data_IF_203865454385
#
_entry.id   IF_203865454385
#
_cell.length_a   1.000
_cell.length_b   1.000
_cell.length_c   1.000
_cell.angle_alpha   90.00
_cell.angle_beta   90.00
_cell.angle_gamma   90.00
#
_symmetry.space_group_name_H-M   'P 1'
#
loop_
_entity.id
_entity.type
_entity.pdbx_description
1 polymer ?
#
# COMPACT_ATOMS: atom_id res chain seq x y z
N UNK A 1 -8.42 -24.46 -17.55
CA UNK A 1 -8.87 -22.99 -18.08
C UNK A 1 -9.60 -22.51 -16.78
N UNK A 2 -10.51 -23.28 -16.72
CA UNK A 2 -11.94 -22.56 -15.67
C UNK A 2 -11.06 -23.21 -14.28
N UNK A 3 -10.31 -23.82 -13.86
CA UNK A 3 -10.10 -24.09 -12.12
C UNK A 3 -9.18 -22.87 -12.39
N UNK A 4 -8.28 -22.11 -12.99
CA UNK A 4 -7.22 -20.98 -13.36
C UNK A 4 -7.95 -20.06 -12.79
N UNK A 5 -9.36 -19.72 -13.93
CA UNK A 5 -10.32 -18.29 -13.51
C UNK A 5 -10.79 -18.30 -12.30
N UNK A 6 -11.57 -19.62 -11.57
CA UNK A 6 -11.93 -19.72 -10.19
C UNK A 6 -11.14 -19.20 -9.17
N UNK A 7 -9.82 -19.87 -9.09
CA UNK A 7 -9.00 -19.86 -8.10
C UNK A 7 -8.60 -17.60 -8.01
N UNK A 8 -8.45 -17.72 -8.91
CA UNK A 8 -8.15 -16.35 -9.27
C UNK A 8 -8.99 -15.04 -8.59
N UNK A 9 -10.68 -15.96 -8.76
CA UNK A 9 -11.70 -14.86 -8.26
C UNK A 9 -12.14 -15.38 -7.03
N UNK A 10 -11.47 -16.14 -6.22
CA UNK A 10 -11.48 -16.70 -5.04
C UNK A 10 -10.48 -15.71 -4.32
N UNK A 11 -8.96 -15.41 -4.41
CA UNK A 11 -8.09 -14.64 -3.90
C UNK A 11 -8.98 -13.22 -4.20
N UNK A 12 -9.08 -12.62 -5.11
CA UNK A 12 -10.01 -11.55 -4.71
C UNK A 12 -11.54 -10.86 -3.96
N UNK A 13 -12.10 -12.62 -3.70
CA UNK A 13 -13.28 -12.26 -2.92
C UNK A 13 -12.33 -12.59 -1.57
N UNK A 14 -11.14 -13.20 -1.37
CA UNK A 14 -10.36 -12.96 0.15
C UNK A 14 -9.78 -11.99 0.64
N UNK A 15 -9.43 -11.29 -0.27
CA UNK A 15 -8.39 -9.84 -0.30
C UNK A 15 -9.42 -8.95 -0.07
N UNK A 16 -10.77 -8.98 -0.98
CA UNK A 16 -12.00 -7.93 -0.24
C UNK A 16 -12.32 -8.10 1.08
N UNK A 17 -12.61 -9.68 1.32
CA UNK A 17 -12.98 -9.60 2.76
C UNK A 17 -12.03 -9.13 3.79
N UNK A 18 -11.06 -9.29 3.78
CA UNK A 18 -9.80 -8.53 4.00
C UNK A 18 -9.77 -7.51 4.56
N UNK A 19 -9.59 -6.90 3.67
CA UNK A 19 -9.50 -5.31 3.22
C UNK A 19 -10.98 -4.68 3.97
N UNK A 20 -12.01 -5.04 3.69
CA UNK A 20 -13.66 -4.97 4.87
C UNK A 20 -13.31 -4.65 5.98
N UNK A 21 -12.66 -5.93 6.29
CA UNK A 21 -12.61 -6.27 8.05
C UNK A 21 -11.43 -5.61 8.52
N UNK A 22 -10.47 -5.59 7.79
CA UNK A 22 -9.51 -4.17 8.33
C UNK A 22 -9.94 -2.50 8.47
N UNK A 23 -10.76 -2.32 7.51
CA UNK A 23 -11.68 -1.42 7.12
C UNK A 23 -12.27 -0.87 8.36
N UNK A 24 -13.56 -1.87 8.54
CA UNK A 24 -14.34 -1.64 9.64
C UNK A 24 -13.67 -1.26 11.08
N UNK A 25 -12.65 -2.40 11.31
CA UNK A 25 -11.88 -1.79 12.68
C UNK A 25 -11.47 -0.50 12.90
N UNK A 26 -10.33 -0.42 11.83
CA UNK A 26 -9.49 0.81 11.74
C UNK A 26 -10.34 1.94 11.79
N UNK A 27 -11.66 1.93 11.01
CA UNK A 27 -12.37 3.18 11.04
C UNK A 27 -13.40 3.18 12.61
N UNK A 28 -13.81 2.09 13.06
CA UNK A 28 -14.06 2.19 14.41
C UNK A 28 -13.58 2.74 15.23
N UNK A 29 -12.08 2.26 15.02
CA UNK A 29 -11.23 2.93 16.03
C UNK A 29 -10.66 4.60 15.99
N UNK A 30 -10.87 4.63 13.90
CA UNK A 30 -10.83 6.30 13.38
C UNK A 30 -12.05 7.32 14.28
N UNK A 31 -12.95 6.56 14.23
CA UNK A 31 -14.32 7.16 14.93
C UNK A 31 -14.45 8.16 15.95
N UNK A 32 -13.72 6.79 16.82
CA UNK A 32 -13.45 7.42 18.60
C UNK A 32 -12.25 8.17 18.44
N UNK A 33 -11.29 8.58 17.63
CA UNK A 33 -10.14 9.17 17.58
C UNK A 33 -10.08 10.39 16.38
N UNK A 34 -11.20 10.49 16.09
CA UNK A 34 -11.48 11.57 14.59
C UNK A 34 -10.71 11.49 13.91
N UNK A 35 -9.95 10.44 13.31
CA UNK A 35 -9.50 10.07 12.60
C UNK A 35 -9.92 10.14 11.00
N UNK A 36 -9.58 10.69 9.81
CA UNK A 36 -10.05 10.11 8.55
C UNK A 36 -10.41 8.95 8.07
N UNK A 37 -10.86 8.41 7.47
CA UNK A 37 -11.38 6.99 6.96
C UNK A 37 -10.36 6.95 5.59
N UNK A 38 -9.87 5.65 5.33
CA UNK A 38 -9.05 4.63 4.57
C UNK A 38 -9.19 5.34 3.25
N UNK A 39 -8.20 6.37 2.73
CA UNK A 39 -7.99 6.73 1.20
C UNK A 39 -7.46 5.43 0.12
N UNK A 40 -8.26 5.38 -1.23
CA UNK A 40 -8.13 4.17 -1.82
C UNK A 40 -6.30 3.74 -1.93
N UNK A 41 -5.45 4.95 -1.99
CA UNK A 41 -4.07 4.90 -1.86
C UNK A 41 -3.41 3.84 -0.53
N UNK A 42 -4.01 4.09 0.45
CA UNK A 42 -3.93 3.27 1.78
C UNK A 42 -4.34 1.82 1.44
N UNK A 43 -5.39 1.40 1.12
CA UNK A 43 -5.93 0.29 0.16
C UNK A 43 -5.38 -0.44 -0.67
N UNK A 44 -5.32 0.66 -1.63
CA UNK A 44 -4.11 -0.36 -2.61
C UNK A 44 -3.00 -0.72 -1.66
N UNK A 45 -2.03 -0.03 -0.84
CA UNK A 45 -0.90 0.04 -0.25
C UNK A 45 -1.21 -1.60 0.64
N UNK A 46 -2.01 -1.40 1.49
CA UNK A 46 -2.20 -2.41 2.17
C UNK A 46 -2.64 -3.93 1.79
N UNK A 47 -3.29 -3.87 0.62
CA UNK A 47 -3.66 -5.04 -0.08
C UNK A 47 -2.09 -5.64 -1.11
N UNK A 48 -1.49 -4.26 -1.36
CA UNK A 48 0.09 -4.80 -2.20
C UNK A 48 0.77 -5.31 -1.17
N UNK A 49 1.36 -4.72 0.50
CA UNK A 49 1.24 -5.76 1.50
C UNK A 49 1.24 -6.91 1.85
N UNK A 50 -0.08 -7.31 1.99
CA UNK A 50 -0.68 -8.44 2.71
C UNK A 50 -1.16 -9.82 1.99
N UNK A 51 -1.18 -9.34 0.22
CA UNK A 51 -1.42 -10.50 -1.00
C UNK A 51 -0.69 -10.03 -2.09
N UNK A 52 0.73 -9.84 -2.06
CA UNK A 52 2.03 -9.68 -2.96
C UNK A 52 1.44 -10.45 -4.55
N UNK A 53 1.13 -11.54 -4.20
CA UNK A 53 0.31 -12.53 -5.52
C UNK A 53 -0.48 -11.57 -6.09
N UNK A 54 -1.33 -10.56 -5.81
CA UNK A 54 -2.24 -10.12 -6.37
C UNK A 54 -1.84 -9.28 -7.66
N UNK A 55 -2.12 -9.19 -8.88
CA UNK A 55 -1.75 -8.43 -9.90
C UNK A 55 -2.94 -7.15 -9.90
N UNK A 56 -2.26 -5.73 -10.25
CA UNK A 56 -3.17 -4.98 -10.60
C UNK A 56 -4.60 -4.39 -10.87
N UNK A 57 -4.84 -5.44 -11.47
CA UNK A 57 -6.34 -6.00 -11.88
C UNK A 57 -7.10 -6.70 -10.80
N UNK A 58 -6.48 -7.62 -10.14
CA UNK A 58 -7.05 -8.05 -8.92
C UNK A 58 -6.87 -6.93 -7.74
N UNK A 59 -6.28 -6.28 -7.86
CA UNK A 59 -6.23 -5.39 -6.75
C UNK A 59 -6.88 -4.17 -7.24
N UNK A 60 -7.61 -4.01 -8.28
CA UNK A 60 -8.30 -2.97 -8.77
C UNK A 60 -9.57 -3.54 -8.61
N UNK A 61 -10.24 -4.71 -9.12
CA UNK A 61 -11.27 -5.10 -8.58
C UNK A 61 -11.66 -5.22 -6.77
N UNK A 62 -10.88 -5.17 -6.46
CA UNK A 62 -10.79 -5.54 -4.79
C UNK A 62 -10.76 -4.14 -3.91
N UNK A 63 -10.68 -2.82 -4.57
CA UNK A 63 -11.09 -1.48 -4.50
C UNK A 63 -11.97 -1.37 -5.08
N UNK A 64 -12.56 -1.71 -5.97
CA UNK A 64 -13.80 -1.11 -7.11
C UNK A 64 -13.11 -0.04 -7.72
N UNK A 65 -11.90 0.38 -8.42
CA UNK A 65 -11.45 1.52 -8.83
C UNK A 65 -11.11 0.96 -10.31
N UNK A 66 -10.37 1.63 -10.92
CA UNK A 66 -9.48 1.12 -12.55
C UNK A 66 -8.06 0.70 -12.10
N UNK A 67 -7.81 -0.28 -13.11
CA UNK A 67 -5.95 -0.68 -12.89
C UNK A 67 -5.17 0.37 -13.57
N UNK A 68 -5.84 1.53 -14.38
CA UNK A 68 -4.94 2.43 -14.20
C UNK A 68 -4.81 3.79 -13.02
N UNK A 69 -5.53 3.64 -12.39
CA UNK A 69 -5.75 3.86 -11.12
C UNK A 69 -4.85 3.68 -10.27
N UNK A 70 -4.92 2.31 -10.15
CA UNK A 70 -3.86 1.66 -9.16
C UNK A 70 -2.45 2.08 -9.55
N UNK A 71 -2.50 1.16 -11.03
CA UNK A 71 -0.63 1.83 -11.24
C UNK A 71 -0.12 3.19 -11.12
N UNK A 72 -1.17 4.03 -11.37
CA UNK A 72 -0.52 5.83 -10.77
C UNK A 72 -0.28 5.81 -9.20
N UNK A 73 -1.46 5.22 -8.62
CA UNK A 73 -1.24 5.11 -7.18
C UNK A 73 -0.13 4.02 -6.47
N UNK A 74 0.88 3.12 -7.30
CA UNK A 74 1.93 2.65 -7.07
C UNK A 74 2.93 3.01 -7.84
N UNK A 75 3.48 4.01 -8.78
CA UNK A 75 3.99 5.00 -9.07
C UNK A 75 4.57 5.93 -8.26
N UNK A 76 3.35 6.80 -7.89
CA UNK A 76 3.53 7.83 -6.32
C UNK A 76 3.91 7.38 -5.19
N UNK A 77 3.80 5.80 -4.63
CA UNK A 77 4.52 5.31 -3.87
C UNK A 77 5.85 5.21 -4.27
N UNK A 78 6.03 4.44 -5.23
CA UNK A 78 7.54 4.10 -5.57
C UNK A 78 8.42 5.58 -5.56
N UNK A 79 7.92 6.85 -5.91
CA UNK A 79 8.46 8.02 -5.79
C UNK A 79 8.47 8.51 -4.54
N UNK A 80 7.33 8.18 -3.76
CA UNK A 80 7.67 8.52 -2.52
C UNK A 80 8.67 7.77 -1.54
N UNK A 81 8.37 6.35 -1.68
CA UNK A 81 9.92 5.81 -1.28
C UNK A 81 11.25 6.57 -1.62
N UNK A 82 11.76 6.90 -2.98
CA UNK A 82 12.73 6.94 -3.51
C UNK A 82 12.96 8.42 -2.69
N UNK A 83 12.21 9.28 -2.87
CA UNK A 83 12.22 10.51 -2.14
C UNK A 83 12.59 10.19 -0.53
N UNK A 84 12.21 9.73 0.10
CA UNK A 84 12.39 9.43 1.58
C UNK A 84 13.88 8.42 1.63
N UNK A 85 14.02 7.88 0.87
CA UNK A 85 15.03 7.37 0.64
C UNK A 85 16.75 8.23 0.22
N UNK A 86 16.53 8.96 -0.70
CA UNK A 86 17.45 10.20 -0.64
C UNK A 86 17.38 11.08 0.45
N UNK A 87 16.62 11.66 1.01
CA UNK A 87 16.82 12.32 2.20
C UNK A 87 17.30 11.43 3.24
N UNK A 88 16.98 9.95 3.86
CA UNK A 88 17.98 9.76 4.55
C UNK A 88 19.15 9.28 4.12
N UNK A 89 19.88 8.69 3.34
CA UNK A 89 21.31 8.89 2.73
C UNK A 89 21.62 10.51 2.93
N UNK A 90 20.92 11.79 2.27
CA UNK A 90 21.83 12.81 2.42
C UNK A 90 21.54 13.13 4.12
N UNK A 91 21.10 12.79 4.74
CA UNK A 91 21.06 12.87 6.22
C UNK A 91 22.10 11.94 6.79
N UNK A 92 22.27 11.02 6.66
CA UNK A 92 23.33 9.90 7.06
C UNK A 92 24.74 10.85 6.40
N UNK A 93 24.87 10.93 5.34
CA UNK A 93 26.15 11.84 4.43
C UNK A 93 26.52 13.34 5.34
N UNK A 94 25.41 14.13 6.04
CA UNK A 94 25.79 14.75 6.73
C UNK A 94 26.49 14.70 8.26
N UNK A 95 26.46 13.93 8.01
CA UNK A 95 27.00 13.03 9.64
C UNK A 95 28.43 12.02 9.06
N UNK A 96 29.45 12.81 8.45
CA UNK A 96 30.99 12.69 9.13
C UNK A 96 31.64 13.80 9.28
N UNK A 97 31.58 14.68 9.90
CA UNK A 97 32.77 15.06 10.61
C UNK A 97 32.88 15.72 11.89
N UNK A 98 32.88 14.75 12.56
CA UNK A 98 32.75 15.18 14.37
C UNK A 98 34.36 14.68 14.64
N UNK A 99 35.45 15.40 14.68
CA UNK A 99 36.75 15.10 15.88
C UNK A 99 37.50 13.87 14.89
N UNK A 100 38.69 14.56 14.26
CA UNK A 100 40.20 13.74 14.39
C UNK A 100 41.17 14.62 14.18
N UNK A 101 42.11 15.19 14.77
CA UNK A 101 43.32 15.72 14.47
C UNK A 101 43.25 17.21 15.22
N UNK A 102 44.09 17.51 15.99
CA UNK A 102 45.07 17.19 16.88
C UNK A 102 45.76 17.85 17.33
#
# INVERSE_FOLDING_TARGET
>A
MAAIAEAKGEAVRIAQAALKAFKDDRDAYAETWGRREMSTMQEVEWLVWNFPELTQSEIAQAVHVSQPLVCRLLAARRERLRKLQEERERVLEVKPKVVSGG
#
